data_IF_789738281160
#
_entry.id   IF_789738281160
#
_cell.length_a   1.000
_cell.length_b   1.000
_cell.length_c   1.000
_cell.angle_alpha   90.00
_cell.angle_beta   90.00
_cell.angle_gamma   90.00
#
_symmetry.space_group_name_H-M   'P 1'
#
loop_
_entity.id
_entity.type
_entity.pdbx_description
1 polymer ?
#
# COMPACT_ATOMS: atom_id res chain seq x y z
N UNK A 1 -39.97 36.11 25.16
CA UNK A 1 -38.20 36.49 25.79
C UNK A 1 -37.96 36.71 23.63
N UNK A 2 -37.11 37.89 23.66
CA UNK A 2 -36.79 38.39 22.54
C UNK A 2 -35.16 37.89 22.51
N UNK A 3 -34.67 36.97 21.49
CA UNK A 3 -33.45 36.09 21.90
C UNK A 3 -32.22 37.55 21.29
N UNK A 4 -31.09 37.62 21.90
CA UNK A 4 -30.08 38.89 21.73
C UNK A 4 -29.40 38.63 20.57
N UNK A 5 -29.22 39.29 19.77
CA UNK A 5 -27.90 38.97 18.41
C UNK A 5 -26.13 38.97 19.30
N UNK A 6 -26.14 37.38 18.82
CA UNK A 6 -24.81 36.95 18.88
C UNK A 6 -23.72 38.07 18.23
N UNK A 7 -22.96 38.73 18.89
CA UNK A 7 -21.86 39.35 17.99
C UNK A 7 -20.57 38.54 17.73
N UNK A 8 -20.21 38.78 16.43
CA UNK A 8 -19.57 37.98 15.55
C UNK A 8 -17.88 38.69 15.94
N UNK A 9 -17.17 37.55 16.15
CA UNK A 9 -15.59 38.06 16.42
C UNK A 9 -15.15 38.69 15.09
N UNK A 10 -14.05 40.04 16.10
CA UNK A 10 -13.76 40.59 14.70
C UNK A 10 -12.30 40.16 14.34
N UNK A 11 -12.59 39.75 13.44
CA UNK A 11 -10.97 39.24 12.22
C UNK A 11 -9.70 40.09 12.69
N UNK A 12 -9.07 39.93 13.39
CA UNK A 12 -7.64 40.17 13.82
C UNK A 12 -7.07 39.76 12.42
N UNK A 13 -6.47 41.18 11.96
CA UNK A 13 -5.70 41.23 10.65
C UNK A 13 -4.41 40.77 10.85
N UNK A 14 -4.00 39.37 9.55
CA UNK A 14 -2.85 38.35 10.23
C UNK A 14 -1.94 39.90 9.60
N UNK A 15 -0.89 40.02 10.83
CA UNK A 15 0.32 40.97 10.60
C UNK A 15 1.14 39.63 10.00
N UNK A 16 1.80 40.29 8.80
CA UNK A 16 2.78 39.80 7.39
C UNK A 16 3.87 39.13 8.24
N UNK A 17 4.42 38.09 9.03
CA UNK A 17 5.22 38.48 9.78
C UNK A 17 6.29 38.02 8.48
N UNK A 18 7.75 38.33 8.37
CA UNK A 18 8.77 38.65 7.64
C UNK A 18 9.31 36.98 7.56
N UNK A 19 9.01 36.17 6.84
CA UNK A 19 10.33 34.95 6.30
C UNK A 19 11.30 35.44 6.19
N UNK A 20 11.79 34.64 7.33
CA UNK A 20 13.68 34.82 7.18
C UNK A 20 14.06 34.10 6.57
N UNK A 21 14.81 34.33 5.58
CA UNK A 21 15.26 33.47 4.60
C UNK A 21 15.98 32.35 5.28
N UNK A 22 15.43 31.01 5.23
CA UNK A 22 16.34 29.91 5.97
C UNK A 22 17.72 29.72 5.18
N UNK A 23 18.36 29.89 5.74
CA UNK A 23 19.73 29.52 5.38
C UNK A 23 19.85 28.56 5.59
N UNK A 24 20.95 28.12 4.28
CA UNK A 24 21.64 26.29 4.67
C UNK A 24 22.05 25.89 6.06
N UNK A 25 20.75 24.90 6.94
CA UNK A 25 20.69 24.79 8.03
C UNK A 25 22.22 23.47 7.78
N UNK A 26 22.96 24.14 8.65
CA UNK A 26 24.48 22.75 8.96
C UNK A 26 23.95 21.92 9.44
N UNK A 27 24.17 20.27 9.42
CA UNK A 27 23.59 18.99 10.12
C UNK A 27 25.02 19.10 11.26
N UNK A 28 24.05 18.32 12.17
CA UNK A 28 24.98 18.33 13.51
C UNK A 28 26.60 17.50 13.18
N UNK A 29 27.37 17.91 13.60
CA UNK A 29 28.78 17.24 13.93
C UNK A 29 29.00 16.40 14.75
N UNK A 30 28.43 16.85 16.45
CA UNK A 30 28.71 16.21 17.51
C UNK A 30 28.03 14.88 17.66
N UNK A 31 27.04 14.69 16.80
CA UNK A 31 26.81 13.09 16.70
C UNK A 31 26.33 12.43 15.22
N UNK A 32 26.35 11.02 15.41
CA UNK A 32 26.81 10.15 14.73
C UNK A 32 25.52 8.91 14.25
N UNK A 33 24.81 8.91 13.58
CA UNK A 33 23.73 7.96 13.37
C UNK A 33 24.36 6.93 12.20
N UNK A 34 24.20 5.78 12.60
CA UNK A 34 24.51 4.56 11.31
C UNK A 34 23.19 3.21 11.84
N UNK A 35 22.85 2.61 11.01
CA UNK A 35 22.46 1.29 10.90
C UNK A 35 23.03 0.45 11.30
N UNK A 36 23.01 -0.69 12.14
CA UNK A 36 23.60 -1.87 12.44
C UNK A 36 22.70 -3.24 12.49
N UNK A 37 23.38 -4.03 11.88
CA UNK A 37 22.56 -5.34 11.27
C UNK A 37 22.98 -6.39 12.64
N UNK A 38 22.22 -6.59 13.30
CA UNK A 38 22.53 -7.70 14.79
C UNK A 38 22.69 -9.36 14.38
N UNK A 39 23.35 -10.15 14.90
CA UNK A 39 23.66 -11.43 14.54
C UNK A 39 22.44 -12.32 14.34
N UNK A 40 21.15 -11.91 15.20
CA UNK A 40 19.95 -12.46 15.08
C UNK A 40 19.40 -11.52 13.74
N UNK A 41 19.88 -11.24 12.62
CA UNK A 41 18.85 -10.47 11.27
C UNK A 41 18.49 -9.36 11.84
N UNK A 42 18.20 -8.50 13.11
CA UNK A 42 17.61 -7.90 13.71
C UNK A 42 18.54 -6.48 13.43
N UNK A 43 17.52 -5.43 13.05
CA UNK A 43 18.16 -4.11 12.71
C UNK A 43 18.22 -3.12 13.87
N UNK A 44 18.40 -1.95 14.19
CA UNK A 44 19.04 -1.11 15.35
C UNK A 44 19.65 0.05 14.58
N UNK A 45 19.53 1.30 15.44
CA UNK A 45 19.42 2.57 15.08
C UNK A 45 20.64 2.64 16.33
N UNK A 46 22.24 2.90 16.34
CA UNK A 46 22.89 3.40 16.93
C UNK A 46 23.31 4.55 16.35
N UNK A 47 23.77 5.54 18.05
CA UNK A 47 23.83 6.86 18.04
C UNK A 47 25.27 7.04 18.80
N UNK A 48 25.98 8.02 17.82
CA UNK A 48 27.58 7.69 18.81
C UNK A 48 27.90 9.37 18.83
N UNK A 49 28.42 9.50 20.26
CA UNK A 49 28.88 11.08 19.90
C UNK A 49 29.60 11.21 19.82
N UNK A 50 30.49 12.04 19.34
CA UNK A 50 31.52 12.63 18.19
C UNK A 50 32.53 12.55 19.82
N UNK A 51 32.73 13.40 21.15
CA UNK A 51 33.27 13.79 21.79
C UNK A 51 34.19 13.00 22.78
N UNK A 52 33.06 11.44 23.10
CA UNK A 52 33.57 10.86 24.23
C UNK A 52 33.37 9.50 23.87
N UNK A 53 32.34 9.45 22.16
CA UNK A 53 32.68 7.94 21.92
C UNK A 53 31.03 7.29 22.53
N UNK A 54 30.48 7.56 23.23
CA UNK A 54 29.26 7.32 24.06
C UNK A 54 28.20 7.11 23.05
N UNK A 55 27.94 5.38 23.29
CA UNK A 55 26.70 4.58 22.10
C UNK A 55 25.33 4.96 23.24
N UNK A 56 24.45 4.80 22.49
CA UNK A 56 22.72 4.65 22.05
C UNK A 56 22.14 3.88 21.58
N UNK A 57 20.91 3.16 21.54
CA UNK A 57 21.01 2.10 20.43
C UNK A 57 19.55 2.45 19.95
N UNK A 58 18.48 1.96 19.16
CA UNK A 58 16.75 2.48 19.39
C UNK A 58 16.61 1.18 18.64
N UNK A 59 16.14 0.14 19.15
CA UNK A 59 15.65 -1.21 18.68
C UNK A 59 13.87 -0.79 18.21
N UNK A 60 13.61 -2.06 17.57
CA UNK A 60 12.01 -2.10 17.08
C UNK A 60 10.81 -2.09 18.53
N UNK A 61 11.63 -2.68 19.41
CA UNK A 61 11.25 -2.50 20.38
C UNK A 61 10.51 -1.08 21.24
N UNK A 62 11.49 -0.66 20.55
CA UNK A 62 11.63 1.24 21.34
C UNK A 62 9.78 1.96 20.56
N UNK A 63 9.75 1.02 19.08
CA UNK A 63 8.22 1.70 18.83
C UNK A 63 7.36 0.98 18.68
N UNK A 64 7.78 -0.34 18.94
CA UNK A 64 6.19 -1.10 19.81
C UNK A 64 6.00 -0.37 21.07
N UNK A 65 6.88 0.04 22.14
CA UNK A 65 6.40 0.50 23.67
C UNK A 65 5.91 2.03 23.07
N UNK A 66 6.33 2.67 21.76
CA UNK A 66 5.99 4.13 21.83
C UNK A 66 4.25 3.82 21.02
N UNK A 67 3.93 2.97 20.26
CA UNK A 67 2.24 2.85 19.55
C UNK A 67 2.09 2.00 20.89
N UNK A 68 2.15 1.33 21.95
CA UNK A 68 1.63 0.57 23.32
C UNK A 68 1.46 1.66 24.42
N UNK A 69 2.08 2.93 24.70
CA UNK A 69 2.01 3.41 25.69
C UNK A 69 0.96 4.41 25.50
N UNK A 70 0.77 5.05 26.64
CA UNK A 70 -0.33 6.12 26.80
C UNK A 70 0.27 7.51 26.92
N UNK A 71 -0.51 8.75 26.69
CA UNK A 71 0.04 9.69 26.50
C UNK A 71 1.12 10.79 27.66
N UNK A 72 1.05 10.17 28.86
CA UNK A 72 2.13 10.17 29.96
C UNK A 72 3.71 9.92 30.61
N UNK A 73 3.24 8.42 29.58
CA UNK A 73 3.81 7.43 29.70
C UNK A 73 5.24 7.66 28.59
N UNK A 74 4.62 8.06 27.47
CA UNK A 74 5.39 8.59 26.26
C UNK A 74 5.82 9.80 26.59
N UNK A 75 5.47 10.87 27.03
CA UNK A 75 5.98 12.26 27.43
C UNK A 75 7.31 11.75 28.44
N UNK A 76 6.53 11.31 29.27
CA UNK A 76 8.12 10.94 30.33
C UNK A 76 8.98 10.10 29.46
N UNK A 77 9.21 9.38 29.00
CA UNK A 77 10.16 8.92 28.09
C UNK A 77 10.77 9.65 27.00
N UNK A 78 10.25 10.45 26.35
CA UNK A 78 10.67 11.39 25.70
C UNK A 78 11.66 12.64 26.17
N UNK A 79 11.50 12.85 27.46
CA UNK A 79 11.85 14.07 28.07
C UNK A 79 13.17 13.00 28.91
N UNK A 80 13.25 11.76 29.11
CA UNK A 80 14.55 11.15 29.19
C UNK A 80 15.25 10.32 27.97
N UNK A 81 15.13 11.22 27.12
CA UNK A 81 15.55 10.99 25.54
C UNK A 81 16.33 12.41 25.58
N UNK A 82 17.48 12.63 25.61
CA UNK A 82 19.01 13.68 25.30
C UNK A 82 18.16 14.26 23.74
N UNK A 83 18.76 15.33 23.06
CA UNK A 83 18.74 16.19 22.19
C UNK A 83 19.28 15.56 21.04
N UNK A 84 20.67 15.05 21.96
CA UNK A 84 21.87 14.16 21.09
C UNK A 84 21.11 12.65 20.35
N UNK A 85 20.29 12.61 21.44
CA UNK A 85 19.58 11.01 20.76
C UNK A 85 18.94 11.00 20.42
N UNK A 86 17.80 11.63 20.04
CA UNK A 86 16.57 12.06 19.15
C UNK A 86 16.56 11.96 17.71
N UNK A 87 18.18 12.08 17.27
CA UNK A 87 18.03 11.62 15.28
C UNK A 87 18.46 10.78 15.15
N UNK A 88 18.72 9.70 16.68
CA UNK A 88 18.56 8.47 16.01
C UNK A 88 17.25 7.44 16.22
N UNK A 89 16.63 7.93 17.22
CA UNK A 89 15.10 7.79 17.04
C UNK A 89 14.25 8.06 16.17
N UNK A 90 14.20 9.28 15.32
CA UNK A 90 13.71 9.63 14.30
C UNK A 90 14.48 8.88 12.64
N UNK A 91 15.13 8.60 13.05
CA UNK A 91 16.31 8.04 11.62
C UNK A 91 15.26 6.38 12.05
N UNK A 92 15.25 5.88 12.74
CA UNK A 92 14.29 4.43 13.04
C UNK A 92 13.06 4.46 13.18
N UNK A 93 12.23 5.44 13.04
CA UNK A 93 11.06 5.85 12.87
C UNK A 93 10.86 5.78 11.53
N UNK A 94 11.70 6.92 10.73
CA UNK A 94 11.80 6.96 8.97
C UNK A 94 11.86 5.58 8.48
N UNK A 95 12.52 4.61 9.16
CA UNK A 95 12.98 3.59 8.05
C UNK A 95 11.53 2.26 8.22
N UNK A 96 10.62 2.85 9.34
CA UNK A 96 9.71 1.88 10.06
C UNK A 96 8.68 2.37 8.83
N UNK A 97 8.36 3.68 8.88
CA UNK A 97 7.44 4.34 8.10
C UNK A 97 7.60 4.02 6.54
N UNK A 98 9.06 3.89 5.96
CA UNK A 98 9.14 3.79 4.57
C UNK A 98 9.22 1.52 4.71
N UNK A 99 9.43 0.76 5.77
CA UNK A 99 8.97 -0.41 5.38
C UNK A 99 7.55 -0.79 5.54
N UNK A 100 7.13 -0.54 6.43
CA UNK A 100 4.97 0.11 6.62
C UNK A 100 4.66 0.53 5.43
N UNK A 101 4.88 1.79 4.25
CA UNK A 101 5.18 2.20 3.41
C UNK A 101 4.86 1.26 2.28
N UNK A 102 6.38 0.85 2.04
CA UNK A 102 6.36 -0.33 1.29
C UNK A 102 5.46 -2.04 1.28
N UNK A 103 5.14 -2.03 2.35
CA UNK A 103 4.16 -3.39 2.73
C UNK A 103 2.85 -3.21 2.14
N UNK A 104 2.46 -1.80 2.78
CA UNK A 104 1.00 -1.76 2.32
C UNK A 104 0.82 -1.79 0.97
N UNK A 105 1.92 -0.94 0.08
CA UNK A 105 1.88 -0.93 -1.28
C UNK A 105 2.07 -2.40 -1.88
N UNK A 106 2.50 -3.09 -1.15
CA UNK A 106 2.68 -4.51 -2.06
C UNK A 106 1.20 -5.19 -1.79
N UNK A 107 0.57 -4.90 -0.36
CA UNK A 107 -0.88 -5.53 -0.25
C UNK A 107 -1.62 -4.89 -1.30
N UNK A 108 -1.77 -3.45 -1.35
CA UNK A 108 -2.86 -2.87 -2.11
C UNK A 108 -2.87 -3.45 -3.14
N UNK A 109 -1.40 -3.68 -4.04
CA UNK A 109 -1.13 -4.08 -5.22
C UNK A 109 -1.59 -5.82 -5.45
N UNK A 110 -1.54 -6.68 -4.61
CA UNK A 110 -2.15 -7.86 -4.42
C UNK A 110 -3.81 -7.27 -4.56
N UNK A 111 -4.23 -6.44 -3.32
CA UNK A 111 -6.24 -6.60 -3.89
C UNK A 111 -6.36 -5.93 -4.90
N UNK A 112 -5.55 -5.04 -5.56
CA UNK A 112 -5.64 -4.14 -7.04
C UNK A 112 -5.58 -5.44 -8.15
N UNK A 113 -4.39 -6.60 -8.15
CA UNK A 113 -4.60 -7.44 -8.89
C UNK A 113 -5.64 -8.77 -8.59
N UNK A 114 -6.21 -8.55 -7.67
CA UNK A 114 -7.37 -9.99 -7.30
C UNK A 114 -8.67 -8.98 -7.69
N UNK A 115 -8.94 -7.37 -7.94
CA UNK A 115 -9.83 -7.20 -8.40
C UNK A 115 -9.83 -7.00 -9.85
N UNK A 116 -8.68 -6.82 -10.02
CA UNK A 116 -8.83 -6.85 -11.86
C UNK A 116 -9.55 -8.62 -12.03
N UNK A 117 -9.28 -9.28 -11.80
CA UNK A 117 -9.68 -10.64 -12.28
C UNK A 117 -10.96 -10.90 -11.92
N UNK A 118 -11.64 -10.19 -10.95
CA UNK A 118 -13.12 -10.38 -10.24
C UNK A 118 -13.51 -9.25 -12.05
N UNK A 119 -12.84 -8.27 -12.07
CA UNK A 119 -13.89 -7.36 -13.00
C UNK A 119 -13.16 -7.64 -14.38
N UNK A 120 -12.36 -8.59 -14.86
CA UNK A 120 -12.57 -9.09 -16.20
C UNK A 120 -13.35 -10.42 -16.33
N UNK A 121 -13.33 -11.07 -15.32
CA UNK A 121 -14.99 -12.25 -15.47
C UNK A 121 -16.40 -11.21 -15.50
N UNK A 122 -16.38 -10.26 -15.03
CA UNK A 122 -17.49 -9.61 -15.01
C UNK A 122 -18.27 -9.25 -16.19
N UNK A 123 -17.00 -8.67 -17.11
CA UNK A 123 -17.40 -8.51 -18.54
C UNK A 123 -16.88 -10.04 -19.23
N UNK A 124 -16.27 -11.05 -18.86
CA UNK A 124 -16.77 -11.92 -19.35
C UNK A 124 -15.11 -11.85 -20.26
N UNK A 125 -14.48 -11.64 -19.99
CA UNK A 125 -13.13 -11.19 -20.88
C UNK A 125 -12.06 -12.11 -20.58
N UNK A 126 -10.78 -12.69 -20.76
CA UNK A 126 -9.54 -12.99 -20.29
C UNK A 126 -8.89 -12.06 -19.87
N UNK A 127 -8.17 -11.57 -18.87
CA UNK A 127 -7.64 -10.77 -18.06
C UNK A 127 -6.08 -10.75 -18.96
N UNK A 128 -6.00 -12.06 -19.11
CA UNK A 128 -4.17 -12.96 -19.94
C UNK A 128 -4.04 -12.22 -21.43
N UNK A 129 -5.14 -12.59 -21.65
CA UNK A 129 -5.33 -12.23 -23.56
C UNK A 129 -6.11 -10.61 -23.88
N UNK A 130 -6.77 -10.30 -22.90
CA UNK A 130 -7.52 -9.05 -24.06
C UNK A 130 -6.97 -8.18 -23.96
N UNK A 131 -7.45 -7.11 -25.15
CA UNK A 131 -6.81 -6.24 -25.47
C UNK A 131 -7.45 -4.84 -24.80
N UNK A 132 -7.27 -3.66 -24.95
CA UNK A 132 -8.01 -2.42 -24.53
C UNK A 132 -9.46 -2.27 -25.29
N UNK A 133 -9.01 -2.08 -26.52
CA UNK A 133 -10.38 -2.21 -27.84
C UNK A 133 -11.34 -3.40 -27.29
N UNK A 134 -11.24 -4.51 -26.34
CA UNK A 134 -11.94 -5.42 -26.10
C UNK A 134 -12.51 -5.61 -24.93
N UNK A 135 -12.34 -4.67 -23.49
CA UNK A 135 -12.61 -4.27 -22.62
C UNK A 135 -13.34 -3.24 -22.90
N UNK A 136 -13.11 -1.96 -24.27
CA UNK A 136 -13.95 -1.30 -24.45
C UNK A 136 -15.25 -1.64 -24.89
N UNK A 137 -15.23 -2.33 -26.26
CA UNK A 137 -15.98 -3.55 -26.28
C UNK A 137 -17.27 -4.01 -25.90
N UNK A 138 -16.36 -4.89 -24.19
CA UNK A 138 -17.38 -5.13 -23.34
C UNK A 138 -18.02 -4.24 -22.48
N UNK A 139 -17.20 -3.36 -22.32
CA UNK A 139 -18.40 -2.02 -21.76
C UNK A 139 -19.32 -1.69 -22.59
N UNK A 140 -19.05 -1.45 -23.62
CA UNK A 140 -20.26 -0.68 -24.61
C UNK A 140 -21.66 -1.35 -24.70
N UNK A 141 -20.99 -3.42 -24.65
CA UNK A 141 -22.17 -4.29 -24.23
C UNK A 141 -22.88 -4.26 -23.00
N UNK A 142 -22.07 -4.85 -22.02
CA UNK A 142 -22.74 -4.18 -20.95
C UNK A 142 -23.29 -2.95 -20.34
N UNK A 143 -23.21 -1.34 -20.46
CA UNK A 143 -23.46 -0.38 -20.45
C UNK A 143 -25.05 -0.41 -21.38
N UNK A 144 -24.95 -0.57 -22.39
CA UNK A 144 -26.42 -1.32 -23.25
C UNK A 144 -27.28 -1.75 -22.57
N UNK A 145 -27.06 -3.18 -21.84
CA UNK A 145 -27.85 -4.57 -21.29
C UNK A 145 -28.53 -3.77 -19.60
N UNK A 146 -27.25 -2.58 -19.20
CA UNK A 146 -27.68 -2.04 -17.78
C UNK A 146 -28.26 -0.66 -17.83
N UNK A 147 -28.45 -0.13 -18.48
CA UNK A 147 -28.88 1.20 -18.75
C UNK A 147 -30.23 1.53 -18.49
N UNK A 148 -30.22 2.36 -17.66
CA UNK A 148 -31.26 3.10 -16.84
C UNK A 148 -32.52 3.08 -17.88
N UNK A 149 -32.74 3.98 -18.73
CA UNK A 149 -33.46 4.09 -19.76
C UNK A 149 -33.96 2.85 -20.17
N UNK A 150 -33.68 1.44 -20.10
CA UNK A 150 -33.73 0.46 -21.24
C UNK A 150 -34.38 -1.13 -20.03
N UNK A 151 -34.47 -0.17 -18.60
CA UNK A 151 -35.10 -0.96 -17.45
C UNK A 151 -34.09 -1.71 -16.89
N UNK A 152 -32.77 -1.38 -16.69
CA UNK A 152 -31.72 -1.30 -16.25
C UNK A 152 -31.70 -0.60 -14.71
N UNK A 153 -30.85 -1.65 -13.80
CA UNK A 153 -30.72 -0.63 -12.03
C UNK A 153 -29.78 0.66 -12.01
N UNK A 154 -29.69 1.83 -12.07
CA UNK A 154 -28.79 2.88 -11.69
C UNK A 154 -27.36 2.24 -10.81
N UNK A 155 -27.80 1.68 -9.89
CA UNK A 155 -26.72 0.31 -8.94
C UNK A 155 -25.73 -0.05 -9.65
N UNK A 156 -26.55 -0.78 -10.68
CA UNK A 156 -25.49 -1.79 -11.59
C UNK A 156 -24.58 -1.03 -12.34
N UNK A 157 -25.41 -0.21 -12.72
CA UNK A 157 -24.82 0.89 -14.17
C UNK A 157 -23.75 1.19 -13.46
N UNK A 158 -24.03 1.90 -12.53
CA UNK A 158 -22.47 2.65 -11.27
C UNK A 158 -21.55 1.89 -11.40
N UNK A 159 -21.69 0.39 -10.69
CA UNK A 159 -20.69 -0.70 -10.56
C UNK A 159 -20.20 -1.03 -11.56
N UNK A 160 -20.86 -1.15 -12.91
CA UNK A 160 -20.00 -1.23 -13.90
C UNK A 160 -19.18 -0.62 -14.65
N UNK A 161 -19.54 1.00 -14.26
CA UNK A 161 -18.74 2.07 -14.30
C UNK A 161 -17.69 1.53 -14.20
N UNK A 162 -17.38 1.70 -12.56
CA UNK A 162 -16.46 1.75 -11.52
C UNK A 162 -15.31 0.59 -11.86
N UNK A 163 -15.57 -0.72 -12.13
CA UNK A 163 -15.06 -1.72 -12.88
C UNK A 163 -14.45 -1.26 -14.03
N UNK A 164 -14.94 -0.78 -14.99
CA UNK A 164 -14.48 -0.05 -16.02
C UNK A 164 -13.39 0.55 -15.91
N UNK A 165 -13.15 1.56 -14.88
CA UNK A 165 -12.11 2.78 -14.55
C UNK A 165 -10.86 2.46 -14.19
N UNK A 166 -11.49 1.04 -13.17
CA UNK A 166 -10.47 0.23 -12.63
C UNK A 166 -9.98 -0.64 -13.25
N UNK A 167 -10.61 -1.30 -14.21
CA UNK A 167 -9.62 -1.89 -14.95
C UNK A 167 -8.44 -0.74 -16.13
N UNK A 168 -8.86 0.40 -16.33
CA UNK A 168 -8.53 1.13 -17.06
C UNK A 168 -7.00 1.84 -16.09
N UNK A 169 -7.36 1.83 -14.92
CA UNK A 169 -6.29 2.71 -14.07
C UNK A 169 -5.38 1.65 -13.82
N UNK A 170 -5.98 0.57 -14.02
CA UNK A 170 -4.62 -0.74 -13.72
C UNK A 170 -4.02 -1.09 -14.86
N UNK A 171 -4.47 -0.90 -16.08
CA UNK A 171 -3.69 -1.13 -16.86
C UNK A 171 -2.78 -0.19 -17.62
N UNK A 172 -3.24 1.53 -17.45
CA UNK A 172 -2.91 2.46 -17.75
C UNK A 172 -1.58 3.04 -16.62
N UNK A 173 -0.15 3.33 -17.03
CA UNK A 173 0.63 3.92 -16.07
C UNK A 173 -0.02 5.27 -15.90
N UNK A 174 -1.50 4.77 -15.06
CA UNK A 174 -1.66 6.15 -14.12
C UNK A 174 -0.51 6.15 -12.53
N UNK A 175 0.66 6.93 -13.00
CA UNK A 175 1.34 7.65 -12.20
C UNK A 175 0.29 8.24 -10.95
N UNK A 176 0.04 6.55 -10.16
CA UNK A 176 -1.01 6.82 -8.69
C UNK A 176 0.30 7.52 -8.17
N UNK A 177 0.34 9.14 -7.88
CA UNK A 177 1.08 10.19 -7.54
C UNK A 177 1.49 9.73 -6.67
N UNK A 178 2.60 9.26 -6.61
CA UNK A 178 3.58 8.50 -5.50
C UNK A 178 3.39 8.93 -4.24
N UNK A 179 2.88 8.63 -3.21
CA UNK A 179 1.96 9.31 -2.45
C UNK A 179 3.37 9.82 -1.56
N UNK A 180 3.88 10.90 -1.64
CA UNK A 180 4.94 10.98 -1.69
C UNK A 180 4.98 11.19 0.23
N UNK A 181 5.12 9.71 1.05
CA UNK A 181 6.39 9.76 2.01
C UNK A 181 7.76 10.98 1.85
N UNK A 182 6.67 12.52 1.62
CA UNK A 182 8.00 13.31 1.59
C UNK A 182 8.82 13.47 3.00
N UNK A 183 10.28 13.27 2.64
CA UNK A 183 11.21 13.15 3.66
C UNK A 183 10.82 14.30 4.96
N UNK A 184 10.43 13.66 6.23
CA UNK A 184 9.68 14.74 6.95
C UNK A 184 11.10 15.48 7.21
N UNK A 185 11.42 16.75 7.25
CA UNK A 185 12.14 17.76 7.21
C UNK A 185 12.01 18.32 8.79
N UNK A 186 13.20 18.37 9.47
CA UNK A 186 13.45 18.73 10.47
C UNK A 186 14.48 19.04 10.83
N UNK A 187 14.75 20.07 11.77
CA UNK A 187 16.12 20.74 12.42
C UNK A 187 17.13 19.86 13.29
N UNK A 188 17.95 19.31 13.28
CA UNK A 188 19.06 18.24 14.44
C UNK A 188 19.23 19.83 15.18
N UNK A 189 19.25 20.28 15.47
CA UNK A 189 19.46 21.69 16.03
C UNK A 189 18.29 22.40 17.04
N UNK A 190 16.99 21.80 16.56
CA UNK A 190 15.92 22.22 17.10
C UNK A 190 15.21 21.12 17.97
N UNK A 191 15.03 21.07 19.31
CA UNK A 191 14.82 20.09 20.42
C UNK A 191 12.77 20.00 19.11
N UNK A 192 12.30 20.76 19.32
CA UNK A 192 11.19 21.26 18.91
C UNK A 192 10.67 21.10 17.69
N UNK A 193 11.50 21.05 17.11
CA UNK A 193 11.69 20.78 15.31
C UNK A 193 11.63 19.06 15.04
N UNK A 194 12.68 18.25 15.84
CA UNK A 194 12.44 16.81 16.11
C UNK A 194 11.37 16.30 17.41
N UNK A 195 11.04 17.09 18.22
CA UNK A 195 9.88 16.22 18.25
C UNK A 195 8.31 16.60 17.99
N UNK A 196 8.38 17.34 16.91
CA UNK A 196 7.14 17.78 15.54
C UNK A 196 7.49 16.57 14.36
N UNK A 197 8.42 15.95 14.04
CA UNK A 197 8.68 15.19 13.62
C UNK A 197 8.51 13.94 14.12
N UNK A 198 8.98 13.80 14.78
CA UNK A 198 8.67 12.39 16.47
C UNK A 198 7.38 12.01 15.99
N UNK A 199 6.22 13.29 15.96
CA UNK A 199 4.53 13.10 15.86
C UNK A 199 4.18 12.98 14.91
N UNK A 200 4.72 13.20 14.11
CA UNK A 200 4.28 13.51 12.63
C UNK A 200 4.63 11.83 12.05
N UNK A 201 6.02 11.31 12.30
CA UNK A 201 6.10 10.17 11.76
C UNK A 201 5.10 9.28 12.73
N UNK A 202 4.79 9.18 14.31
CA UNK A 202 4.43 8.30 14.69
C UNK A 202 2.61 8.47 14.42
N UNK A 203 2.20 9.08 13.99
CA UNK A 203 0.81 9.69 13.28
C UNK A 203 1.01 8.63 12.05
N UNK A 204 1.70 8.93 11.13
CA UNK A 204 2.00 7.60 10.02
C UNK A 204 2.09 6.19 10.09
N UNK A 205 3.37 6.17 11.43
CA UNK A 205 3.19 4.72 11.46
C UNK A 205 1.85 3.89 11.82
N UNK A 206 0.92 5.03 12.54
CA UNK A 206 -0.34 4.49 13.33
C UNK A 206 -1.50 4.12 12.13
N UNK A 207 -1.05 5.70 11.00
CA UNK A 207 -2.28 5.68 9.85
C UNK A 207 -2.01 4.17 8.84
N UNK A 208 -0.48 4.14 8.60
CA UNK A 208 -0.09 3.08 7.42
C UNK A 208 -0.64 1.67 8.46
N UNK A 209 -0.27 1.29 9.88
CA UNK A 209 -0.69 -0.08 10.47
C UNK A 209 -2.23 -0.11 10.07
N UNK A 210 -3.07 0.80 10.70
CA UNK A 210 -4.28 0.36 10.37
C UNK A 210 -4.81 0.02 8.82
N UNK A 211 -4.15 1.04 8.07
CA UNK A 211 -4.77 0.93 6.76
C UNK A 211 -4.30 -0.14 5.90
N UNK A 212 -2.85 -1.11 6.53
CA UNK A 212 -2.71 -2.17 5.91
C UNK A 212 -3.30 -3.06 6.75
N UNK A 213 -3.97 -3.28 7.94
CA UNK A 213 -4.72 -4.11 8.36
C UNK A 213 -6.11 -3.85 7.45
N UNK A 214 -6.82 -3.12 7.52
CA UNK A 214 -7.96 -2.78 6.39
C UNK A 214 -8.07 -3.76 5.07
N UNK A 215 -6.60 -3.20 4.49
CA UNK A 215 -5.82 -4.02 2.83
C UNK A 215 -5.77 -5.30 3.34
N UNK A 216 -5.21 -5.53 4.22
CA UNK A 216 -5.07 -7.27 3.96
C UNK A 216 -6.37 -7.83 4.40
N UNK A 217 -7.27 -6.77 5.35
CA UNK A 217 -8.41 -8.11 5.51
C UNK A 217 -9.28 -8.30 4.25
N UNK A 218 -9.31 -7.01 3.45
CA UNK A 218 -9.73 -7.22 2.08
C UNK A 218 -9.44 -7.92 0.78
N UNK A 219 -7.74 -8.37 0.70
CA UNK A 219 -7.37 -9.42 0.03
C UNK A 219 -7.51 -10.52 0.83
N UNK A 220 -7.82 -11.27 2.38
CA UNK A 220 -8.34 -12.23 2.62
C UNK A 220 -10.09 -12.42 1.83
N UNK A 221 -10.32 -11.92 2.62
CA UNK A 221 -12.02 -12.08 1.81
C UNK A 221 -12.09 -12.48 0.45
N UNK A 222 -11.25 -11.52 -0.56
CA UNK A 222 -11.14 -11.86 -1.61
C UNK A 222 -10.85 -13.00 -2.19
N UNK A 223 -9.33 -13.24 -1.39
CA UNK A 223 -8.77 -14.61 -1.94
C UNK A 223 -9.96 -16.18 -1.80
N UNK A 224 -10.74 -15.80 -0.25
CA UNK A 224 -11.63 -16.81 0.03
C UNK A 224 -12.48 -16.62 -0.84
N UNK A 225 -13.52 -15.75 -1.59
CA UNK A 225 -13.88 -15.49 -2.47
C UNK A 225 -13.71 -16.03 -3.57
N UNK A 226 -12.59 -16.17 -4.30
CA UNK A 226 -12.03 -16.61 -5.05
C UNK A 226 -11.58 -18.20 -5.02
N UNK A 227 -11.43 -18.57 -3.65
CA UNK A 227 -11.46 -19.94 -3.54
C UNK A 227 -12.80 -20.87 -3.76
N UNK A 228 -13.44 -20.13 -3.01
CA UNK A 228 -14.94 -20.88 -3.01
C UNK A 228 -15.62 -20.44 -4.66
N UNK A 229 -15.35 -19.79 -5.57
CA UNK A 229 -15.63 -19.93 -6.73
C UNK A 229 -15.18 -21.17 -7.33
N UNK A 230 -13.76 -21.11 -7.73
CA UNK A 230 -12.82 -21.79 -8.35
C UNK A 230 -13.81 -23.19 -7.78
N UNK A 231 -13.85 -23.49 -6.79
CA UNK A 231 -14.58 -24.82 -5.93
C UNK A 231 -16.27 -24.94 -6.82
N UNK A 232 -16.71 -24.31 -6.80
CA UNK A 232 -18.30 -24.34 -7.57
C UNK A 232 -18.64 -24.58 -8.82
N UNK A 233 -17.30 -23.64 -9.49
CA UNK A 233 -17.09 -24.00 -11.27
C UNK A 233 -16.47 -25.17 -11.62
N UNK A 234 -15.46 -25.63 -10.51
CA UNK A 234 -15.00 -27.24 -11.10
C UNK A 234 -16.27 -28.28 -10.84
N UNK A 235 -17.26 -27.69 -11.42
CA UNK A 235 -18.14 -29.10 -11.97
C UNK A 235 -17.26 -29.63 -12.75
N UNK A 236 -16.51 -30.91 -12.85
CA UNK A 236 -16.17 -31.58 -14.03
C UNK A 236 -17.30 -31.59 -15.10
N UNK A 237 -16.35 -30.49 -16.04
CA UNK A 237 -17.23 -31.06 -17.36
C UNK A 237 -16.79 -32.52 -17.70
N UNK A 238 -17.81 -33.23 -16.91
CA UNK A 238 -18.36 -34.84 -17.98
C UNK A 238 -17.73 -34.28 -18.79
N UNK A 239 -17.33 -35.09 -19.90
CA UNK A 239 -17.31 -35.38 -21.17
C UNK A 239 -18.00 -36.44 -21.06
N UNK A 240 -19.47 -36.52 -20.63
CA UNK A 240 -20.16 -37.43 -21.06
C UNK A 240 -20.99 -36.90 -22.31
N UNK A 241 -20.70 -36.73 -23.21
CA UNK A 241 -21.48 -37.11 -24.37
C UNK A 241 -20.77 -37.11 -25.77
N UNK A 242 -20.11 -38.24 -26.19
CA UNK A 242 -19.55 -38.19 -27.22
C UNK A 242 -18.93 -40.44 -27.31
N UNK A 243 -19.84 -40.54 -26.92
CA UNK A 243 -20.00 -42.06 -27.52
C UNK A 243 -20.89 -42.27 -28.82
N UNK A 244 -19.98 -42.95 -29.63
CA UNK A 244 -20.95 -43.21 -31.00
C UNK A 244 -21.30 -42.63 -32.26
N UNK A 245 -20.33 -42.58 -33.30
CA UNK A 245 -20.97 -42.69 -34.03
C UNK A 245 -19.77 -43.08 -35.24
N UNK A 246 -19.18 -44.75 -35.53
CA UNK A 246 -18.35 -45.02 -36.28
C UNK A 246 -18.11 -44.76 -36.98
N UNK A 247 -16.66 -44.89 -37.84
CA UNK A 247 -16.59 -45.35 -39.11
C UNK A 247 -14.93 -45.89 -38.98
N UNK A 248 -15.09 -47.06 -39.65
CA UNK A 248 -13.82 -47.94 -39.67
C UNK A 248 -13.08 -47.73 -41.07
N UNK A 249 -11.41 -47.87 -41.07
CA UNK A 249 -10.58 -48.45 -42.44
C UNK A 249 -9.09 -47.83 -41.68
N UNK A 250 -8.19 -49.14 -41.18
CA UNK A 250 -7.37 -49.47 -41.63
C UNK A 250 -6.03 -48.23 -42.01
N UNK A 251 -4.89 -48.64 -42.13
CA UNK A 251 -3.92 -49.93 -41.45
C UNK A 251 -2.61 -49.95 -41.70
N UNK A 252 -1.56 -50.31 -41.13
CA UNK A 252 -0.67 -50.38 -41.59
C UNK A 252 0.37 -48.88 -41.93
N UNK A 253 1.63 -48.98 -40.98
CA UNK A 253 3.15 -49.52 -41.55
C UNK A 253 4.24 -48.96 -40.71
N UNK A 254 4.43 -50.05 -39.86
CA UNK A 254 5.93 -50.08 -39.64
C UNK A 254 7.16 -49.03 -39.21
N UNK A 255 7.62 -49.00 -38.43
CA UNK A 255 9.07 -49.22 -37.87
C UNK A 255 10.41 -47.91 -38.37
N UNK A 256 10.79 -47.51 -37.70
CA UNK A 256 12.38 -47.82 -36.93
C UNK A 256 12.95 -46.87 -36.68
N UNK A 257 14.39 -47.43 -36.01
CA UNK A 257 15.22 -46.88 -36.00
C UNK A 257 15.90 -45.60 -34.58
N UNK A 258 16.45 -45.84 -33.82
CA UNK A 258 17.45 -45.74 -33.11
C UNK A 258 18.46 -44.62 -33.26
N UNK A 259 19.46 -43.83 -32.69
CA UNK A 259 20.55 -43.98 -32.62
C UNK A 259 20.51 -42.20 -32.68
N UNK A 260 21.53 -41.49 -32.08
CA UNK A 260 22.61 -41.86 -31.05
C UNK A 260 23.13 -40.77 -30.05
N UNK A 261 23.32 -40.61 -29.19
CA UNK A 261 24.69 -39.98 -28.54
C UNK A 261 25.93 -39.21 -29.05
N UNK A 262 26.21 -37.88 -28.68
CA UNK A 262 27.38 -37.84 -28.97
C UNK A 262 27.69 -36.40 -27.82
N UNK A 263 28.84 -36.15 -27.31
CA UNK A 263 29.53 -35.62 -26.88
C UNK A 263 29.14 -34.49 -26.48
#
# INVERSE_FOLDING_TARGET
ARRAPEAEPEESPAEDMPMEAAGERKPREDVKCFMVERADGSTCVVVERSSDGKRWRFEKSSIEFELNCDADSLSKWLDGITDQQLPGLLTLMGTEVGERGAALKETEKERDALRGTEDYDFFGLDGTECSDRDIERAYRKKSAQLHPDKGGDEKSFDDMRKKYEQLKDLRGDGKRKEGGGGAIKWDPNSRQSMLKAHSDLREQIIWITKHLNDVSKQVEEMQQRNRVRRTLTWAPHSDSCRSDAASAGDAAYVASTLQAASC
#
